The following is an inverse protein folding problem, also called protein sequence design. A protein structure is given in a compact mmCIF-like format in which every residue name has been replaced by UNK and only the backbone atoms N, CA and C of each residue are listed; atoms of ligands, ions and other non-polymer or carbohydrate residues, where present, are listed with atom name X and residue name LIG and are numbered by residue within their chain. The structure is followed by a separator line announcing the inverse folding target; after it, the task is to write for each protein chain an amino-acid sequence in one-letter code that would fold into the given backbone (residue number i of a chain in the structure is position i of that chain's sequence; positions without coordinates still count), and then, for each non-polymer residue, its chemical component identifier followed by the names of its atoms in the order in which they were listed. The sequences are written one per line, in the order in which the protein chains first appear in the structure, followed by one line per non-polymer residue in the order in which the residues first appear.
data_IF_363062256539
#
_entry.id   IF_363062256539
#
_cell.length_a   1.000
_cell.length_b   1.000
_cell.length_c   1.000
_cell.angle_alpha   90.00
_cell.angle_beta   90.00
_cell.angle_gamma   90.00
#
_symmetry.space_group_name_H-M   'P 1'
#
loop_
_entity.id
_entity.type
_entity.pdbx_description
1 polymer ?
#
# COMPACT_ATOMS: atom_id res chain seq x y z
N UNK A 1 3.75 -13.70 -1.89
CA UNK A 1 4.36 -12.47 -1.61
C UNK A 1 5.20 -12.18 -2.34
N UNK A 2 5.07 -10.79 -2.55
CA UNK A 2 5.73 -10.42 -3.65
C UNK A 2 6.90 -8.86 -2.83
N UNK A 3 7.70 -8.96 -3.88
CA UNK A 3 8.64 -7.74 -3.29
C UNK A 3 8.18 -6.07 -4.44
N UNK A 4 8.14 -4.96 -3.05
CA UNK A 4 7.36 -4.06 -4.29
C UNK A 4 8.39 -2.88 -3.71
N UNK A 5 8.28 -1.90 -4.25
CA UNK A 5 9.18 -0.67 -4.51
C UNK A 5 8.23 0.56 -3.81
N UNK A 6 8.39 1.34 -2.97
CA UNK A 6 7.59 2.25 -3.07
C UNK A 6 7.91 3.50 -4.38
N UNK A 7 7.13 4.18 -4.83
CA UNK A 7 7.49 5.26 -6.51
C UNK A 7 6.98 6.40 -5.48
N UNK A 8 5.29 6.52 -5.26
CA UNK A 8 5.05 7.52 -4.50
C UNK A 8 4.24 7.46 -3.19
N UNK A 9 4.11 8.36 -2.39
CA UNK A 9 3.99 8.81 -1.18
C UNK A 9 2.40 10.04 -0.83
N UNK A 10 1.22 9.57 -0.42
CA UNK A 10 0.31 10.42 -0.67
C UNK A 10 -0.15 10.62 0.93
N UNK A 11 -0.14 11.76 1.60
CA UNK A 11 -0.94 11.57 2.61
C UNK A 11 -2.01 12.68 2.74
N UNK A 12 -2.43 13.42 1.38
CA UNK A 12 -3.34 14.31 0.95
C UNK A 12 -5.05 13.52 1.38
N UNK A 13 -5.83 14.42 2.02
CA UNK A 13 -7.46 13.66 1.99
C UNK A 13 -7.74 13.75 1.02
N UNK A 14 -7.35 13.75 -0.44
CA UNK A 14 -8.63 13.95 -1.31
C UNK A 14 -8.35 12.16 -2.20
N UNK A 15 -7.30 11.82 -1.62
CA UNK A 15 -6.90 10.17 -2.52
C UNK A 15 -7.07 9.13 -1.77
N UNK A 16 -7.94 8.30 -1.61
CA UNK A 16 -7.99 6.87 -1.03
C UNK A 16 -6.74 6.12 -0.37
N UNK A 17 -5.82 6.63 -0.97
CA UNK A 17 -4.21 5.72 -0.84
C UNK A 17 -3.33 6.17 -0.28
N UNK A 18 -2.53 5.80 0.53
CA UNK A 18 -1.44 6.36 0.69
C UNK A 18 0.33 5.82 0.52
N UNK A 19 0.34 5.17 -0.39
CA UNK A 19 1.83 4.66 -0.89
C UNK A 19 0.79 4.02 -1.98
N UNK A 20 1.82 4.48 -2.89
CA UNK A 20 1.78 3.50 -4.77
C UNK A 20 3.23 2.84 -4.61
N UNK A 21 3.23 1.62 -5.04
CA UNK A 21 4.20 0.44 -5.60
C UNK A 21 4.11 0.06 -6.47
N UNK A 22 5.26 -0.61 -6.46
CA UNK A 22 5.69 -0.89 -8.44
C UNK A 22 6.46 -2.78 -8.06
N UNK A 23 6.03 -3.41 -8.59
CA UNK A 23 7.16 -4.37 -8.52
C UNK A 23 8.33 -4.85 -9.37
N UNK A 24 9.29 -5.41 -10.08
CA UNK A 24 10.41 -5.46 -10.97
C UNK A 24 9.54 -5.29 -12.31
N UNK A 25 8.40 -5.79 -12.65
CA UNK A 25 7.45 -5.71 -14.19
C UNK A 25 7.05 -4.31 -13.93
N UNK A 26 6.94 -3.55 -13.42
CA UNK A 26 6.30 -2.24 -13.19
C UNK A 26 4.75 -2.26 -13.22
N UNK A 27 4.24 -3.33 -12.43
CA UNK A 27 2.82 -3.97 -12.04
C UNK A 27 2.42 -2.67 -11.14
N UNK A 28 1.42 -2.22 -10.69
CA UNK A 28 1.21 -1.48 -9.91
C UNK A 28 0.63 -2.08 -8.65
N UNK A 29 0.41 -1.45 -7.00
CA UNK A 29 0.05 -1.76 -5.94
C UNK A 29 -0.02 -0.50 -5.34
N UNK A 30 -0.96 -0.86 -4.28
CA UNK A 30 -1.64 0.31 -3.71
C UNK A 30 -1.63 0.11 -1.69
N UNK A 31 -0.84 0.84 -1.00
CA UNK A 31 -1.85 0.61 0.09
C UNK A 31 -2.39 1.79 0.08
N UNK A 32 -3.79 1.57 0.66
CA UNK A 32 -4.76 2.35 0.55
C UNK A 32 -4.64 3.08 2.54
N UNK A 33 -5.99 4.12 2.16
CA UNK A 33 -5.80 4.39 3.82
C UNK A 33 -6.73 3.62 4.49
N UNK A 34 -7.04 4.06 5.58
CA UNK A 34 -7.40 2.94 6.88
C UNK A 34 -8.88 3.28 6.22
N UNK A 35 -9.83 4.45 6.26
CA UNK A 35 -11.08 3.94 5.76
C UNK A 35 -11.35 3.18 4.75
N UNK A 36 -10.80 2.49 3.85
CA UNK A 36 -10.73 1.66 2.57
C UNK A 36 -11.04 0.34 3.49
N UNK A 37 -9.60 -0.14 4.39
CA UNK A 37 -10.27 -1.03 4.85
C UNK A 37 -10.81 -1.21 5.99
N UNK A 38 -11.58 -0.22 6.72
CA UNK A 38 -12.67 -0.66 7.46
C UNK A 38 -13.97 -1.19 6.88
N UNK A 39 -13.60 -0.18 5.71
CA UNK A 39 -15.25 -0.65 4.21
C UNK A 39 -14.64 -2.00 4.17
N UNK A 40 -13.74 -2.63 3.90
CA UNK A 40 -13.23 -4.10 3.75
C UNK A 40 -13.32 -4.99 4.82
N UNK A 41 -13.62 -4.87 6.05
CA UNK A 41 -13.52 -5.22 6.90
C UNK A 41 -11.98 -5.92 7.30
N UNK A 42 -10.98 -5.18 7.17
CA UNK A 42 -9.40 -5.24 6.69
C UNK A 42 -9.07 -4.62 8.00
N UNK A 43 -7.94 -4.99 8.05
CA UNK A 43 -6.92 -4.31 9.18
C UNK A 43 -6.03 -3.41 7.92
N UNK A 44 -5.68 -2.07 8.80
CA UNK A 44 -4.32 -1.39 7.57
C UNK A 44 -3.33 -2.44 7.40
N UNK A 45 -2.29 -2.52 6.90
CA UNK A 45 -1.47 -3.50 6.75
C UNK A 45 -0.14 -2.38 7.30
N UNK A 46 -0.42 -1.30 7.55
CA UNK A 46 0.80 0.03 8.19
C UNK A 46 0.76 0.26 9.35
N UNK A 47 1.05 0.21 10.04
CA UNK A 47 1.00 0.85 10.92
C UNK A 47 1.89 2.85 11.22
N UNK A 48 1.03 3.16 12.39
CA UNK A 48 1.92 4.67 12.58
C UNK A 48 3.33 4.88 12.32
N UNK A 49 4.13 3.76 12.95
CA UNK A 49 5.53 3.42 12.90
C UNK A 49 6.10 3.72 11.23
N UNK A 50 5.39 2.92 10.59
CA UNK A 50 5.72 2.47 8.99
C UNK A 50 5.09 3.72 8.23
N UNK A 51 4.33 3.98 8.61
CA UNK A 51 3.62 5.58 8.00
C UNK A 51 5.10 6.82 7.95
N UNK A 52 5.81 6.77 9.00
CA UNK A 52 6.82 7.77 9.09
C UNK A 52 8.18 7.25 8.45
N UNK A 53 8.22 6.04 8.65
CA UNK A 53 9.92 5.68 8.03
C UNK A 53 9.35 5.27 6.60
N UNK A 54 8.47 4.87 5.58
CA UNK A 54 8.60 4.01 4.25
C UNK A 54 8.27 5.93 3.51
N UNK A 55 9.46 6.05 2.89
CA UNK A 55 9.48 7.14 1.64
C UNK A 55 9.78 5.98 0.40
N UNK A 56 9.55 6.96 -0.52
CA UNK A 56 9.84 7.09 -2.12
C UNK A 56 11.28 5.86 -2.20
N UNK A 57 11.24 5.14 -2.53
CA UNK A 57 12.46 3.98 -2.87
C UNK A 57 12.20 3.09 -1.84
N UNK A 58 11.76 3.46 -0.88
CA UNK A 58 11.64 2.08 0.08
C UNK A 58 11.20 0.47 -0.23
N UNK A 59 12.06 -0.38 -0.05
CA UNK A 59 11.11 -1.55 -0.54
C UNK A 59 10.38 -2.24 0.77
N UNK A 60 9.34 -2.84 0.16
CA UNK A 60 8.48 -3.73 1.33
C UNK A 60 8.35 -5.04 0.75
N UNK A 61 8.02 -5.95 1.38
CA UNK A 61 7.69 -7.39 1.38
C UNK A 61 5.83 -7.49 1.57
N UNK A 62 5.56 -7.51 0.86
CA UNK A 62 3.85 -7.98 0.81
C UNK A 62 2.69 -9.01 0.51
N UNK A 63 1.31 -9.13 1.16
CA UNK A 63 0.62 -10.29 0.34
C UNK A 63 -0.26 -9.12 -0.23
N UNK A 64 -0.92 -9.68 -1.50
CA UNK A 64 -1.57 -8.63 -2.56
C UNK A 64 -3.24 -9.35 -2.05
N UNK A 65 -4.22 -8.51 -2.48
CA UNK A 65 -5.35 -8.76 -3.00
C UNK A 65 -5.77 -8.04 -3.70
N UNK A 66 -7.06 -8.29 -4.80
CA UNK A 66 -7.46 -7.62 -5.54
C UNK A 66 -9.14 -7.11 -5.53
N UNK A 67 -9.38 -5.50 -5.59
CA UNK A 67 -10.40 -4.88 -4.95
C UNK A 67 -10.55 -4.27 -6.52
N UNK A 68 -11.93 -4.10 -6.95
CA UNK A 68 -12.37 -3.14 -8.12
C UNK A 68 -11.09 -2.53 -9.16
N UNK A 69 -10.56 -3.63 -9.73
CA UNK A 69 -9.19 -3.87 -10.13
C UNK A 69 -8.01 -3.42 -10.39
N UNK A 70 -7.84 -3.05 -8.82
CA UNK A 70 -6.91 -2.40 -8.50
C UNK A 70 -5.91 -3.64 -7.32
N UNK A 71 -4.79 -3.78 -7.98
CA UNK A 71 -4.09 -4.35 -6.35
C UNK A 71 -3.68 -3.89 -5.25
N UNK A 72 -4.32 -4.49 -3.95
CA UNK A 72 -4.01 -3.74 -2.50
C UNK A 72 -3.17 -4.48 -1.57
N UNK A 73 -2.28 -3.82 -1.27
CA UNK A 73 -1.55 -4.54 0.01
C UNK A 73 -2.48 -4.90 1.13
N UNK A 74 -2.60 -5.96 1.47
CA UNK A 74 -3.14 -6.02 2.54
C UNK A 74 -2.44 -6.91 3.88
N UNK A 75 -1.43 -6.90 3.57
CA UNK A 75 -0.35 -7.42 5.11
C UNK A 75 1.34 -7.42 4.13
N UNK A 76 2.15 -6.97 5.07
CA UNK A 76 3.50 -6.43 5.26
C UNK A 76 4.34 -7.08 5.76
N UNK A 77 5.01 -7.69 5.35
CA UNK A 77 6.04 -9.10 6.14
C UNK A 77 7.47 -8.35 6.47
#
# INVERSE_FOLDING_TARGET
MIRLRITEVNFTTKENWLFRLVDDEKNEYYIMNQLFYEAQNLKSPITKRELDQYDKGYIIKALIKQFDNKNVVIEIL
#
